data_IF_736799581902
#
_entry.id   IF_736799581902
#
_cell.length_a   1.000
_cell.length_b   1.000
_cell.length_c   1.000
_cell.angle_alpha   90.00
_cell.angle_beta   90.00
_cell.angle_gamma   90.00
#
_symmetry.space_group_name_H-M   'P 1'
#
loop_
_entity.id
_entity.type
_entity.pdbx_description
1 polymer ?
#
# COMPACT_ATOMS: atom_id res chain seq x y z
N UNK A 1 10.72 -14.80 -16.00
CA UNK A 1 10.87 -13.10 -14.93
C UNK A 1 11.96 -13.47 -15.14
N UNK A 2 12.48 -12.19 -15.68
CA UNK A 2 14.12 -11.91 -15.71
C UNK A 2 14.82 -11.39 -14.74
N UNK A 3 16.42 -12.03 -14.40
CA UNK A 3 17.10 -11.53 -12.97
C UNK A 3 17.58 -10.41 -13.02
N UNK A 4 16.67 -9.47 -12.55
CA UNK A 4 17.46 -8.32 -12.13
C UNK A 4 17.52 -8.61 -10.87
N UNK A 5 18.07 -9.52 -10.41
CA UNK A 5 18.56 -10.03 -8.81
C UNK A 5 19.88 -8.35 -8.56
N UNK A 6 19.00 -7.48 -7.80
CA UNK A 6 20.10 -6.66 -7.34
C UNK A 6 21.68 -7.55 -6.96
N UNK A 7 22.77 -6.46 -7.26
CA UNK A 7 24.21 -6.74 -6.79
C UNK A 7 24.20 -7.37 -5.43
N UNK A 8 25.31 -8.22 -4.89
CA UNK A 8 25.47 -8.08 -3.91
C UNK A 8 25.92 -6.98 -3.11
N UNK A 9 26.60 -5.95 -3.80
CA UNK A 9 26.40 -4.80 -2.74
C UNK A 9 25.46 -3.68 -2.51
N UNK A 10 24.21 -4.38 -3.83
CA UNK A 10 22.97 -3.05 -3.73
C UNK A 10 22.51 -3.81 -2.61
N UNK A 11 22.68 -5.30 -2.79
CA UNK A 11 21.69 -5.89 -1.30
C UNK A 11 21.85 -5.14 -0.34
N UNK A 12 23.04 -5.41 0.21
CA UNK A 12 23.90 -4.99 1.39
C UNK A 12 23.44 -3.23 1.79
N UNK A 13 23.36 -2.31 0.62
CA UNK A 13 23.49 -0.89 0.76
C UNK A 13 21.97 -1.07 0.61
N UNK A 14 20.90 -1.34 -0.09
CA UNK A 14 19.67 -1.01 0.11
C UNK A 14 19.15 -1.73 1.56
N UNK A 15 19.24 -2.87 2.35
CA UNK A 15 19.23 -3.50 3.15
C UNK A 15 19.56 -2.87 4.28
N UNK A 16 20.90 -2.13 4.65
CA UNK A 16 21.07 -1.52 5.40
C UNK A 16 20.84 0.21 5.44
N UNK A 17 19.89 0.34 4.43
CA UNK A 17 19.08 1.82 4.41
C UNK A 17 17.98 1.32 5.11
N UNK A 18 17.44 -0.10 4.55
CA UNK A 18 16.56 -0.40 5.12
C UNK A 18 16.40 -0.23 6.64
N UNK A 19 17.40 -1.35 7.08
CA UNK A 19 17.44 -1.24 8.65
C UNK A 19 17.53 0.00 9.58
N UNK A 20 18.77 0.91 8.92
CA UNK A 20 18.68 2.07 9.62
C UNK A 20 17.74 3.37 9.69
N UNK A 21 16.55 3.02 8.93
CA UNK A 21 15.45 3.39 8.81
C UNK A 21 13.97 2.99 9.95
N UNK A 22 14.16 2.01 9.93
CA UNK A 22 13.45 0.69 10.86
C UNK A 22 14.29 1.23 12.54
N UNK A 23 15.08 1.40 12.51
CA UNK A 23 15.75 1.34 13.76
C UNK A 23 14.90 3.21 14.84
N UNK A 24 15.44 4.18 13.71
CA UNK A 24 14.82 5.25 14.49
C UNK A 24 13.36 5.11 14.96
N UNK A 25 12.27 4.77 14.70
CA UNK A 25 11.43 4.61 15.41
C UNK A 25 11.00 3.29 16.13
N UNK A 26 11.95 2.41 16.16
CA UNK A 26 12.20 1.23 17.44
C UNK A 26 12.77 2.22 18.75
N UNK A 27 13.56 3.14 18.35
CA UNK A 27 14.03 3.95 19.71
C UNK A 27 13.27 4.65 20.12
N UNK A 28 12.63 5.50 19.12
CA UNK A 28 11.23 6.69 20.02
C UNK A 28 10.44 5.52 20.47
N UNK A 29 10.04 4.81 19.94
CA UNK A 29 9.24 3.68 20.95
C UNK A 29 9.75 3.11 22.38
N UNK A 30 10.99 3.20 22.53
CA UNK A 30 11.27 2.52 23.68
C UNK A 30 11.82 4.10 24.28
N UNK A 31 11.39 5.11 24.03
CA UNK A 31 12.16 6.25 24.51
C UNK A 31 13.68 6.50 24.64
N UNK A 32 14.30 6.53 23.97
CA UNK A 32 15.70 6.67 23.75
C UNK A 32 16.22 7.96 23.21
N UNK A 33 16.72 9.05 24.19
CA UNK A 33 17.13 9.99 23.71
C UNK A 33 17.97 10.35 22.39
N UNK A 34 18.09 11.16 21.41
CA UNK A 34 17.22 11.93 21.20
C UNK A 34 15.85 11.76 20.38
N UNK A 35 15.01 10.42 19.69
CA UNK A 35 14.29 9.98 19.54
C UNK A 35 12.93 10.27 20.39
N UNK A 36 13.45 10.21 21.60
CA UNK A 36 11.97 9.91 22.58
C UNK A 36 11.08 11.31 22.51
N UNK A 37 11.74 12.53 22.18
CA UNK A 37 10.83 13.84 22.01
C UNK A 37 9.87 13.84 21.05
N UNK A 38 9.72 13.00 20.29
CA UNK A 38 8.72 12.94 19.15
C UNK A 38 7.48 11.57 19.47
N UNK A 39 7.89 11.72 20.63
CA UNK A 39 6.17 10.86 21.29
C UNK A 39 4.95 11.60 20.65
N UNK A 40 3.90 11.66 20.04
CA UNK A 40 2.46 12.24 19.99
C UNK A 40 1.82 11.23 20.80
N UNK A 41 1.39 11.90 21.89
CA UNK A 41 -0.07 11.96 23.03
C UNK A 41 -0.86 11.15 22.52
N UNK A 42 -0.96 9.97 22.92
CA UNK A 42 -1.98 8.55 22.91
C UNK A 42 -1.71 7.79 22.04
N UNK A 43 -0.29 7.77 21.10
CA UNK A 43 0.31 6.72 20.72
C UNK A 43 0.94 5.37 21.37
N UNK A 44 0.13 4.10 21.55
CA UNK A 44 0.94 3.68 22.50
C UNK A 44 2.41 3.00 21.54
N UNK A 45 3.76 3.16 22.80
CA UNK A 45 4.59 2.45 22.14
C UNK A 45 5.12 1.51 21.58
N UNK A 46 4.09 0.15 21.33
CA UNK A 46 4.22 -0.58 20.27
C UNK A 46 3.87 -0.30 19.31
N UNK A 47 3.62 0.55 18.86
CA UNK A 47 3.23 0.88 17.43
C UNK A 47 4.50 1.20 16.58
N UNK A 48 5.40 2.37 17.01
CA UNK A 48 6.47 2.52 16.70
C UNK A 48 7.75 1.58 16.58
N UNK A 49 7.52 0.80 17.45
CA UNK A 49 8.27 -0.34 18.04
C UNK A 49 7.96 -1.11 16.45
N UNK A 50 6.80 -1.73 16.19
CA UNK A 50 6.37 -2.48 15.11
C UNK A 50 6.58 -1.64 13.66
N UNK A 51 6.46 -0.86 13.37
CA UNK A 51 6.33 0.01 12.55
C UNK A 51 7.90 0.14 12.13
N UNK A 52 8.75 0.51 12.94
CA UNK A 52 10.00 0.47 12.82
C UNK A 52 10.46 -1.71 12.70
N UNK A 53 10.15 -2.25 13.32
CA UNK A 53 10.25 -3.48 13.15
C UNK A 53 10.29 -4.55 11.96
N UNK A 54 8.82 -3.41 11.11
CA UNK A 54 8.94 -4.00 9.36
C UNK A 54 9.90 -4.09 8.66
N UNK A 55 10.60 -2.71 9.01
CA UNK A 55 11.92 -2.15 8.22
C UNK A 55 13.23 -2.92 8.26
N UNK A 56 12.70 -2.80 9.71
CA UNK A 56 14.61 -4.15 10.25
C UNK A 56 13.89 -4.84 9.84
N UNK A 57 12.89 -5.67 10.05
CA UNK A 57 13.01 -7.53 9.15
C UNK A 57 13.03 -7.51 7.91
N UNK A 58 12.47 -6.38 7.23
CA UNK A 58 12.92 -6.20 5.51
C UNK A 58 14.45 -5.97 4.80
N UNK A 59 15.22 -5.16 5.83
CA UNK A 59 16.38 -4.87 5.36
C UNK A 59 17.19 -6.19 5.73
N UNK A 60 16.82 -7.03 7.06
CA UNK A 60 17.58 -8.34 7.23
C UNK A 60 16.87 -9.36 5.84
N UNK A 61 15.96 -9.38 5.43
CA UNK A 61 15.68 -10.14 4.63
C UNK A 61 16.27 -10.44 3.40
N UNK A 62 16.69 -8.58 2.82
CA UNK A 62 17.21 -8.11 1.56
C UNK A 62 18.79 -8.90 1.80
N UNK A 63 19.36 -8.56 3.01
CA UNK A 63 20.56 -8.85 2.94
C UNK A 63 20.92 -10.44 3.34
N UNK A 64 19.61 -11.23 3.69
CA UNK A 64 20.16 -12.87 3.74
C UNK A 64 19.86 -13.47 2.19
N UNK A 65 19.18 -12.96 1.66
CA UNK A 65 18.95 -13.41 0.25
C UNK A 65 18.75 -14.55 0.52
N UNK A 66 17.46 -15.30 1.74
CA UNK A 66 17.41 -16.72 1.88
C UNK A 66 15.66 -16.31 1.60
N UNK A 67 15.35 -17.32 0.74
CA UNK A 67 13.63 -17.43 0.53
C UNK A 67 12.70 -17.82 1.67
N UNK A 68 13.09 -18.83 2.50
CA UNK A 68 12.68 -19.66 3.25
C UNK A 68 12.28 -17.71 4.75
N UNK A 69 13.63 -17.03 4.59
CA UNK A 69 13.64 -16.23 5.22
C UNK A 69 12.75 -14.80 4.96
N UNK A 70 12.77 -14.78 3.70
CA UNK A 70 12.19 -13.52 2.75
C UNK A 70 10.62 -14.18 3.05
N UNK A 71 10.36 -15.24 2.77
CA UNK A 71 9.16 -15.57 3.06
C UNK A 71 8.26 -15.57 4.52
N UNK A 72 9.01 -15.77 5.89
CA UNK A 72 8.91 -15.03 7.35
C UNK A 72 8.96 -13.93 7.27
N UNK A 73 9.70 -13.04 6.94
CA UNK A 73 10.32 -11.71 7.22
C UNK A 73 8.94 -10.90 6.31
N UNK A 74 8.21 -11.69 5.28
CA UNK A 74 7.59 -11.00 4.63
C UNK A 74 5.70 -11.51 5.20
N UNK A 75 5.73 -12.77 5.94
CA UNK A 75 4.52 -12.70 6.65
C UNK A 75 5.08 -11.77 8.39
N UNK A 76 5.77 -11.41 8.63
CA UNK A 76 6.06 -10.65 9.73
C UNK A 76 5.92 -8.99 9.24
N UNK A 77 6.09 -8.62 8.47
CA UNK A 77 6.05 -7.01 7.38
C UNK A 77 4.43 -6.92 7.30
N UNK A 78 4.03 -8.13 6.65
CA UNK A 78 2.33 -7.55 6.36
C UNK A 78 1.45 -7.88 7.55
N UNK A 79 2.02 -8.41 8.72
CA UNK A 79 1.10 -8.49 9.94
C UNK A 79 1.74 -7.36 10.85
N UNK A 80 2.54 -6.88 10.90
CA UNK A 80 3.29 -5.84 12.03
C UNK A 80 2.40 -4.69 10.87
N UNK A 81 2.29 -4.04 9.74
CA UNK A 81 1.77 -3.34 8.47
C UNK A 81 0.20 -3.46 9.15
N UNK A 82 -0.69 -4.42 9.14
CA UNK A 82 -1.94 -5.06 9.52
C UNK A 82 -2.32 -4.17 10.70
N UNK A 83 -1.44 -5.18 12.16
CA UNK A 83 -1.67 -4.37 13.23
C UNK A 83 -1.44 -2.67 13.49
N UNK A 84 -0.27 -2.20 13.22
CA UNK A 84 0.19 -0.61 13.04
C UNK A 84 -1.46 -0.27 11.89
N UNK A 85 -1.76 -0.57 10.98
CA UNK A 85 -2.86 0.23 10.22
C UNK A 85 -4.33 -0.39 10.61
N UNK A 86 -4.11 -1.64 12.09
CA UNK A 86 -5.68 -1.78 12.31
C UNK A 86 -6.10 -1.13 13.95
N UNK A 87 -4.68 -0.56 14.21
CA UNK A 87 -5.11 0.53 15.34
C UNK A 87 -4.89 1.42 14.89
N UNK A 88 -4.92 1.78 13.46
CA UNK A 88 -5.09 3.45 13.25
C UNK A 88 -6.43 3.72 12.83
N UNK A 89 -6.85 3.08 12.39
CA UNK A 89 -8.12 2.43 11.74
C UNK A 89 -9.03 2.80 13.15
N UNK A 90 -8.92 1.50 13.79
CA UNK A 90 -10.33 1.37 14.53
C UNK A 90 -9.47 1.48 16.01
N UNK A 91 -8.21 2.01 16.04
CA UNK A 91 -7.62 2.13 17.84
C UNK A 91 -8.39 3.41 18.36
N UNK A 92 -8.06 3.57 19.60
CA UNK A 92 -8.73 4.22 20.27
C UNK A 92 -7.32 6.01 20.13
N UNK A 93 -7.93 7.17 20.40
CA UNK A 93 -6.97 7.96 20.77
C UNK A 93 -7.52 9.06 19.12
N UNK A 94 -6.88 10.46 19.12
CA UNK A 94 -6.61 10.90 18.00
C UNK A 94 -5.91 10.74 16.65
N UNK A 95 -6.04 10.95 15.69
CA UNK A 95 -4.64 10.76 14.57
C UNK A 95 -4.72 11.94 13.64
N UNK A 96 -3.32 12.39 13.91
CA UNK A 96 -2.94 13.66 13.07
C UNK A 96 -2.47 13.13 11.72
N UNK A 97 -3.29 13.02 10.68
CA UNK A 97 -2.87 12.38 9.77
C UNK A 97 -2.45 13.57 8.62
N UNK A 98 -1.51 13.62 8.73
CA UNK A 98 -0.79 14.81 7.30
C UNK A 98 -0.26 14.06 6.12
N UNK A 99 -1.47 13.92 5.18
CA UNK A 99 -1.27 14.11 3.91
C UNK A 99 -0.76 14.97 3.23
N UNK A 100 0.36 14.76 2.99
CA UNK A 100 1.02 15.68 2.26
C UNK A 100 1.19 15.51 0.29
N UNK A 101 -0.37 15.37 -0.03
CA UNK A 101 -0.13 15.51 -1.23
C UNK A 101 0.29 16.45 -1.76
N UNK A 102 1.64 16.44 -2.44
CA UNK A 102 2.61 17.39 -3.18
C UNK A 102 2.41 17.41 -4.27
N UNK A 103 1.15 17.58 -5.05
CA UNK A 103 0.69 18.45 -6.41
C UNK A 103 0.16 19.39 -5.98
N UNK A 104 0.97 20.42 -6.70
CA UNK A 104 1.30 21.57 -7.71
C UNK A 104 -0.06 22.28 -7.13
N UNK A 105 -1.13 21.86 -6.65
CA UNK A 105 -2.77 22.41 -7.25
C UNK A 105 -3.45 22.17 -5.90
N UNK A 106 -2.99 21.45 -4.90
CA UNK A 106 -3.08 21.30 -3.58
C UNK A 106 -2.47 21.86 -2.57
N UNK A 107 -2.98 22.74 -2.10
CA UNK A 107 -2.50 23.74 -0.30
C UNK A 107 -2.72 22.07 0.36
N UNK A 108 -1.26 22.38 1.46
CA UNK A 108 -1.28 21.27 2.30
C UNK A 108 -2.40 21.12 3.17
N UNK A 109 -3.29 20.58 3.08
CA UNK A 109 -4.82 20.31 4.07
C UNK A 109 -4.22 19.32 4.83
N UNK A 110 -4.22 19.28 6.26
CA UNK A 110 -4.09 18.04 7.02
C UNK A 110 -5.74 17.97 6.94
N UNK A 111 -5.43 16.14 6.64
CA UNK A 111 -6.72 15.46 6.47
C UNK A 111 -7.31 15.63 8.25
N UNK A 112 -8.54 15.43 7.88
CA UNK A 112 -9.16 14.75 9.44
C UNK A 112 -8.84 13.54 9.27
N UNK A 113 -9.33 13.41 11.24
CA UNK A 113 -9.10 11.92 11.95
C UNK A 113 -9.98 11.02 10.52
N UNK A 114 -11.50 11.56 10.66
CA UNK A 114 -12.56 10.51 9.80
C UNK A 114 -11.44 9.73 8.16
N UNK A 115 -11.08 10.67 7.42
CA UNK A 115 -10.59 10.36 6.02
C UNK A 115 -8.97 9.39 6.39
N UNK A 116 -8.50 9.73 7.34
CA UNK A 116 -7.37 9.09 7.83
C UNK A 116 -7.82 7.56 8.17
N UNK A 117 -8.99 7.07 9.18
CA UNK A 117 -9.29 6.33 9.43
C UNK A 117 -9.78 5.19 8.56
N UNK A 118 -10.68 6.04 7.57
CA UNK A 118 -11.63 5.46 6.43
C UNK A 118 -9.91 5.05 5.75
N UNK A 119 -8.63 5.30 4.69
CA UNK A 119 -7.60 5.23 4.46
C UNK A 119 -7.03 4.08 4.74
N UNK A 120 -7.08 4.19 5.88
CA UNK A 120 -6.19 3.15 6.85
C UNK A 120 -7.04 1.84 7.42
N UNK A 121 -7.91 2.28 7.34
CA UNK A 121 -9.21 0.95 7.61
C UNK A 121 -9.16 0.03 6.43
N UNK A 122 -9.10 0.61 5.32
CA UNK A 122 -9.46 -0.30 3.70
C UNK A 122 -7.98 -1.20 3.75
N UNK A 123 -7.05 -0.32 4.14
CA UNK A 123 -5.74 -0.86 3.22
C UNK A 123 -5.21 -2.05 4.85
N UNK A 124 -5.83 -1.92 5.86
CA UNK A 124 -6.08 -3.20 6.94
C UNK A 124 -6.52 -4.14 6.28
N UNK A 125 -7.90 -3.84 6.29
CA UNK A 125 -8.88 -5.06 5.76
C UNK A 125 -8.14 -5.64 4.65
N UNK A 126 -7.42 -5.31 3.89
CA UNK A 126 -6.69 -6.05 2.80
C UNK A 126 -5.81 -6.10 2.71
N UNK A 127 -5.26 -6.16 3.83
CA UNK A 127 -3.60 -6.66 4.66
C UNK A 127 -3.88 -7.95 5.58
N UNK A 128 -5.29 -7.30 6.01
CA UNK A 128 -6.10 -9.00 7.11
C UNK A 128 -6.28 -9.81 5.84
N UNK A 129 -6.95 -9.73 5.62
CA UNK A 129 -7.59 -10.57 3.85
C UNK A 129 -6.13 -11.40 3.31
N UNK A 130 -5.01 -10.28 2.94
CA UNK A 130 -3.81 -11.18 2.78
C UNK A 130 -3.29 -12.45 3.65
N UNK A 131 -3.37 -12.20 5.02
CA UNK A 131 -2.70 -12.52 5.98
C UNK A 131 -3.58 -14.16 6.24
N UNK A 132 -5.13 -14.20 6.14
CA UNK A 132 -5.96 -15.14 5.96
C UNK A 132 -5.45 -15.85 4.92
N UNK A 133 -5.36 -15.49 3.44
CA UNK A 133 -4.89 -16.26 2.58
C UNK A 133 -3.62 -17.04 2.31
N UNK A 134 -2.29 -15.95 2.84
CA UNK A 134 -1.03 -16.95 3.32
C UNK A 134 -1.17 -18.10 4.12
N UNK A 135 -2.22 -17.95 5.56
CA UNK A 135 -2.46 -18.30 6.44
C UNK A 135 -2.87 -20.04 6.01
N UNK A 136 -4.20 -19.69 5.25
CA UNK A 136 -4.81 -20.76 4.13
C UNK A 136 -4.09 -21.52 3.23
N UNK A 137 -3.05 -21.09 2.60
CA UNK A 137 -2.29 -21.42 1.71
C UNK A 137 -0.76 -22.23 2.71
N UNK A 138 -0.48 -22.23 3.86
CA UNK A 138 0.64 -23.05 4.65
C UNK A 138 -0.18 -24.05 5.07
N UNK A 139 -1.52 -23.51 5.59
CA UNK A 139 -2.29 -25.17 6.25
C UNK A 139 -2.82 -26.26 4.86
N UNK A 140 -2.90 -25.18 3.64
CA UNK A 140 -3.19 -26.35 2.70
C UNK A 140 -1.89 -27.03 2.42
N UNK A 141 -1.05 -26.80 2.19
CA UNK A 141 0.19 -27.35 2.27
C UNK A 141 0.17 -28.30 3.65
N UNK A 142 0.30 -27.97 4.27
CA UNK A 142 0.22 -28.68 5.69
C UNK A 142 -0.80 -30.05 5.92
N UNK A 143 -1.72 -29.79 5.86
CA UNK A 143 -2.94 -30.99 5.44
C UNK A 143 -3.12 -31.27 4.75
N UNK A 144 -2.90 -31.27 3.32
CA UNK A 144 -3.03 -31.90 2.01
C UNK A 144 -4.35 -31.63 1.36
N UNK A 145 -5.12 -30.15 1.60
CA UNK A 145 -6.11 -29.73 1.04
C UNK A 145 -7.54 -30.00 1.17
N UNK A 146 -7.53 -30.31 2.36
CA UNK A 146 -9.29 -30.23 2.58
C UNK A 146 -10.71 -29.64 2.12
N UNK A 147 -11.52 -30.41 1.81
CA UNK A 147 -12.33 -29.56 1.04
C UNK A 147 -12.85 -28.19 1.59
N UNK A 148 -13.06 -28.17 3.23
CA UNK A 148 -13.46 -26.83 3.60
C UNK A 148 -12.72 -25.89 3.46
N UNK A 149 -11.03 -26.17 3.62
CA UNK A 149 -9.88 -25.08 3.25
C UNK A 149 -9.83 -24.42 1.46
N UNK A 150 -10.08 -25.29 0.84
CA UNK A 150 -10.42 -25.05 -0.43
C UNK A 150 -12.08 -23.98 -0.44
N UNK A 151 -12.83 -24.49 -0.01
CA UNK A 151 -13.80 -23.45 0.23
C UNK A 151 -14.01 -21.80 0.53
N UNK A 152 -13.03 -22.16 1.99
CA UNK A 152 -12.86 -20.76 2.56
C UNK A 152 -11.91 -20.06 1.96
N UNK A 153 -10.93 -20.82 1.27
CA UNK A 153 -9.81 -19.71 0.56
C UNK A 153 -10.64 -19.19 -0.68
N UNK A 154 -11.45 -20.16 -1.49
CA UNK A 154 -12.25 -19.13 -2.58
C UNK A 154 -13.49 -18.27 -1.45
N UNK A 155 -14.10 -18.13 -0.87
CA UNK A 155 -14.56 -16.95 -0.25
C UNK A 155 -13.66 -16.01 0.46
N UNK A 156 -12.51 -16.06 1.00
CA UNK A 156 -11.58 -14.67 0.96
C UNK A 156 -10.75 -14.30 -0.19
N UNK A 157 -10.74 -14.80 -1.26
CA UNK A 157 -10.64 -14.16 -2.53
C UNK A 157 -11.84 -13.58 -3.00
N UNK A 158 -13.01 -13.66 -2.79
CA UNK A 158 -14.32 -13.12 -2.87
C UNK A 158 -14.07 -11.77 -2.20
N UNK A 159 -13.53 -11.82 -1.16
CA UNK A 159 -13.97 -10.80 -0.13
C UNK A 159 -12.86 -9.96 -0.39
N UNK A 160 -11.65 -10.64 -1.17
CA UNK A 160 -10.70 -9.97 -1.37
C UNK A 160 -10.92 -9.14 -2.80
N UNK A 161 -11.33 -8.84 -3.72
CA UNK A 161 -12.58 -8.92 -4.54
C UNK A 161 -13.38 -7.53 -4.46
N UNK A 162 -14.47 -8.08 -3.44
CA UNK A 162 -15.56 -7.17 -2.50
C UNK A 162 -14.49 -5.71 -2.08
N UNK A 163 -13.84 -6.43 -1.52
CA UNK A 163 -12.43 -5.16 -1.12
C UNK A 163 -11.91 -4.23 -1.95
N UNK A 164 -11.42 -4.93 -2.91
CA UNK A 164 -11.09 -3.67 -4.26
C UNK A 164 -12.09 -3.47 -5.10
N UNK A 165 -13.14 -3.84 -4.87
CA UNK A 165 -14.59 -3.38 -5.94
C UNK A 165 -14.48 -1.92 -6.64
N UNK A 166 -14.64 -1.11 -4.91
CA UNK A 166 -14.59 0.51 -5.37
C UNK A 166 -14.03 1.00 -6.19
N UNK A 167 -12.19 0.65 -5.45
CA UNK A 167 -11.22 0.82 -6.30
C UNK A 167 -11.20 0.85 -7.94
N UNK A 168 -11.37 -0.71 -8.10
CA UNK A 168 -11.21 -0.76 -9.51
C UNK A 168 -12.58 0.11 -10.06
N UNK A 169 -13.98 0.19 -9.51
CA UNK A 169 -14.99 0.91 -10.26
C UNK A 169 -14.01 2.15 -10.77
N UNK A 170 -13.28 2.89 -9.39
CA UNK A 170 -13.17 4.14 -9.70
C UNK A 170 -11.79 4.12 -11.00
N UNK A 171 -11.30 3.31 -10.61
CA UNK A 171 -9.97 2.69 -12.02
C UNK A 171 -10.72 2.76 -13.50
N UNK A 172 -12.21 2.40 -13.70
CA UNK A 172 -12.73 1.91 -15.01
C UNK A 172 -13.36 3.33 -15.45
N UNK A 173 -13.67 4.06 -14.20
CA UNK A 173 -14.38 5.27 -14.49
C UNK A 173 -13.28 6.02 -15.22
N UNK A 174 -12.44 6.13 -14.80
CA UNK A 174 -11.29 7.52 -15.30
C UNK A 174 -10.90 6.67 -16.38
N UNK A 175 -10.86 5.40 -16.94
CA UNK A 175 -10.24 4.99 -18.11
C UNK A 175 -11.58 4.84 -18.89
N UNK A 176 -12.51 4.47 -19.21
CA UNK A 176 -13.98 5.29 -20.06
C UNK A 176 -13.91 6.44 -19.86
N UNK A 177 -13.43 7.52 -19.19
CA UNK A 177 -13.61 9.17 -19.49
C UNK A 177 -12.37 9.45 -19.75
N UNK A 178 -11.14 9.16 -19.44
CA UNK A 178 -9.99 9.35 -20.47
C UNK A 178 -9.71 8.89 -21.56
N UNK A 179 -10.34 7.72 -21.98
CA UNK A 179 -10.70 7.45 -23.60
C UNK A 179 -11.63 8.05 -24.16
N UNK A 180 -13.00 8.48 -23.61
CA UNK A 180 -14.01 9.12 -23.78
C UNK A 180 -13.20 10.62 -24.42
N UNK A 181 -12.11 11.36 -24.09
CA UNK A 181 -11.59 12.35 -24.06
C UNK A 181 -10.83 12.34 -25.66
N UNK A 182 -10.12 11.25 -25.77
CA UNK A 182 -9.40 11.21 -26.94
C UNK A 182 -10.78 10.86 -28.20
N UNK A 183 -11.74 10.05 -28.02
CA UNK A 183 -12.95 10.19 -28.85
C UNK A 183 -13.56 11.24 -28.98
N UNK A 184 -13.85 12.03 -28.12
CA UNK A 184 -14.17 13.45 -28.70
C UNK A 184 -13.77 14.65 -29.19
N UNK A 185 -12.23 14.88 -28.79
CA UNK A 185 -11.65 15.94 -29.64
C UNK A 185 -11.29 15.00 -31.05
N UNK A 186 -11.64 13.36 -31.40
CA UNK A 186 -11.13 13.44 -33.12
C UNK A 186 -12.41 13.22 -33.55
N UNK A 187 -13.50 13.47 -33.02
CA UNK A 187 -14.93 13.84 -33.72
C UNK A 187 -14.90 15.00 -33.80
N UNK A 188 -14.58 16.15 -32.53
CA UNK A 188 -14.52 17.30 -33.23
C UNK A 188 -13.47 18.31 -34.28
N UNK A 189 -12.82 17.14 -34.39
CA UNK A 189 -11.59 17.71 -35.41
C UNK A 189 -12.03 17.72 -36.56
N UNK A 190 -13.08 16.05 -37.00
CA UNK A 190 -13.49 15.83 -38.44
C UNK A 190 -14.81 16.84 -38.59
N UNK A 191 -15.60 16.92 -37.54
CA UNK A 191 -16.74 18.14 -37.86
C UNK A 191 -16.37 19.57 -37.71
N UNK A 192 -16.03 20.16 -37.30
CA UNK A 192 -15.43 21.72 -37.82
C UNK A 192 -13.92 21.92 -38.62
N UNK A 193 -12.99 20.54 -38.40
CA UNK A 193 -12.09 20.90 -39.34
C UNK A 193 -12.50 21.11 -40.98
N UNK A 194 -13.67 20.20 -41.16
CA UNK A 194 -14.43 20.78 -42.58
C UNK A 194 -15.08 21.48 -43.00
N UNK A 195 -15.42 22.70 -42.10
CA UNK A 195 -16.12 23.98 -42.41
C UNK A 195 -14.54 24.88 -42.54
N UNK A 196 -13.80 24.51 -42.56
CA UNK A 196 -12.51 25.62 -43.26
C UNK A 196 -12.01 25.52 -44.10
N UNK A 197 -12.16 24.32 -45.07
CA UNK A 197 -11.42 23.86 -46.60
C UNK A 197 -12.43 24.48 -47.52
N UNK A 198 -13.32 24.32 -47.26
CA UNK A 198 -14.60 24.92 -48.33
C UNK A 198 -14.75 26.28 -48.54
N UNK A 199 -14.15 27.60 -47.87
CA UNK A 199 -14.50 29.25 -47.56
C UNK A 199 -12.71 29.45 -48.39
N UNK A 200 -12.21 28.72 -49.19
CA UNK A 200 -11.05 29.87 -49.57
C UNK A 200 -10.63 29.59 -51.18
N UNK A 201 -10.97 29.22 -51.85
CA UNK A 201 -11.25 29.38 -53.39
C UNK A 201 -11.67 30.43 -54.38
N UNK A 202 -11.67 32.00 -54.02
CA UNK A 202 -12.62 33.15 -54.70
C UNK A 202 -11.68 34.22 -53.96
N UNK A 203 -10.39 34.18 -55.24
CA UNK A 203 -9.99 35.31 -56.05
C UNK A 203 -8.44 35.03 -56.21
#
# INVERSE_FOLDING_TARGET
MSDDQLSPRGRLVVGLLCLLCGLAPILGGLGVSPFAGGRVPGVPDWVPIVGGGVFVLAGIAIVANHRTVGALVGLGATAGLAAVGNWIAFGVGVRSCTMTFSGWWTGTRMAGDLPCRIAFGWGAVLLDIFIVLMALSVAGKAFGNPPALVGLKKAVEWAMLATLAPLLLLLAIFALLGSGGGALSGWFSRRFGKIKKDGGDSR
#
